data_IF_948686293444
#
_entry.id   IF_948686293444
#
_cell.length_a   1.000
_cell.length_b   1.000
_cell.length_c   1.000
_cell.angle_alpha   90.00
_cell.angle_beta   90.00
_cell.angle_gamma   90.00
#
_symmetry.space_group_name_H-M   'P 1'
#
loop_
_entity.id
_entity.type
_entity.pdbx_description
1 polymer ?
#
# COMPACT_ATOMS: atom_id res chain seq x y z
N UNK A 1 -4.00 -24.69 -2.80
CA UNK A 1 -3.85 -23.96 -2.95
C UNK A 1 -5.22 -22.97 -2.67
N UNK A 2 -6.44 -23.10 -3.58
CA UNK A 2 -7.25 -22.35 -4.11
C UNK A 2 -8.31 -22.51 -2.56
N UNK A 3 -8.41 -23.85 -2.44
CA UNK A 3 -9.26 -24.13 -1.45
C UNK A 3 -8.54 -23.21 0.52
N UNK A 4 -7.48 -23.25 0.30
CA UNK A 4 -6.79 -22.65 1.79
C UNK A 4 -7.23 -20.84 1.43
N UNK A 5 -6.62 -19.87 -0.07
CA UNK A 5 -6.87 -19.00 -0.35
C UNK A 5 -8.50 -18.38 -0.50
N UNK A 6 -9.64 -19.51 -0.28
CA UNK A 6 -10.90 -19.59 -0.50
C UNK A 6 -11.51 -18.75 -1.73
N UNK A 7 -10.48 -18.67 -3.20
CA UNK A 7 -10.43 -18.44 -4.47
C UNK A 7 -10.93 -19.03 -5.31
N UNK A 8 -11.09 -19.15 -6.82
CA UNK A 8 -11.23 -19.99 -7.86
C UNK A 8 -10.01 -20.28 -8.24
N UNK A 9 -9.59 -21.73 -9.01
CA UNK A 9 -8.55 -22.42 -9.14
C UNK A 9 -8.33 -21.63 -10.79
N UNK A 10 -9.31 -20.79 -11.33
CA UNK A 10 -8.98 -19.92 -12.24
C UNK A 10 -8.47 -18.99 -12.10
N UNK A 11 -8.73 -18.39 -10.88
CA UNK A 11 -8.40 -16.81 -10.18
C UNK A 11 -6.46 -17.31 -9.73
N UNK A 12 -6.35 -18.42 -9.33
CA UNK A 12 -4.74 -19.18 -9.20
C UNK A 12 -3.96 -19.14 -9.90
N UNK A 13 -4.64 -19.64 -11.18
CA UNK A 13 -4.33 -19.87 -12.74
C UNK A 13 -3.45 -18.78 -12.91
N UNK A 14 -4.43 -17.64 -12.82
CA UNK A 14 -3.82 -15.89 -13.52
C UNK A 14 -2.92 -15.87 -12.70
N UNK A 15 -3.10 -15.65 -11.62
CA UNK A 15 -2.33 -14.85 -10.00
C UNK A 15 -0.87 -15.46 -10.06
N UNK A 16 -0.98 -16.97 -10.44
CA UNK A 16 0.74 -17.26 -10.72
C UNK A 16 1.17 -16.86 -11.99
N UNK A 17 0.31 -16.84 -12.98
CA UNK A 17 1.02 -16.41 -14.50
C UNK A 17 1.85 -14.95 -13.90
N UNK A 18 1.29 -13.99 -13.39
CA UNK A 18 1.52 -12.97 -12.80
C UNK A 18 2.53 -12.84 -12.36
N UNK A 19 2.44 -13.34 -11.52
CA UNK A 19 4.14 -13.80 -10.05
C UNK A 19 4.80 -14.66 -10.97
N UNK A 20 4.67 -15.00 -11.75
CA UNK A 20 5.74 -15.84 -12.69
C UNK A 20 6.69 -14.71 -13.42
N UNK A 21 5.59 -13.59 -14.05
CA UNK A 21 6.37 -12.74 -14.77
C UNK A 21 6.79 -11.41 -13.81
N UNK A 22 6.11 -11.37 -12.64
CA UNK A 22 7.15 -10.55 -11.62
C UNK A 22 8.38 -11.06 -10.57
N UNK A 23 8.55 -12.57 -10.36
CA UNK A 23 9.60 -13.40 -9.93
C UNK A 23 10.23 -13.41 -11.18
N UNK A 24 10.58 -13.66 -12.49
CA UNK A 24 11.10 -13.85 -13.63
C UNK A 24 12.00 -12.06 -13.89
N UNK A 25 12.04 -11.09 -12.90
CA UNK A 25 12.82 -10.05 -13.13
C UNK A 25 13.99 -10.30 -11.70
N UNK A 26 13.95 -11.05 -11.16
CA UNK A 26 14.90 -11.76 -10.13
C UNK A 26 15.40 -12.86 -10.03
N UNK A 27 15.24 -13.35 -11.37
CA UNK A 27 15.61 -15.06 -12.15
C UNK A 27 15.60 -15.98 -10.90
N UNK A 28 13.78 -15.77 -10.15
CA UNK A 28 13.31 -16.77 -9.64
C UNK A 28 12.28 -17.36 -10.83
N UNK A 29 12.13 -19.05 -10.76
CA UNK A 29 11.10 -19.88 -11.71
C UNK A 29 10.32 -20.14 -10.88
N UNK A 30 8.77 -20.09 -11.00
CA UNK A 30 7.33 -20.90 -10.65
C UNK A 30 7.44 -22.29 -11.37
N UNK A 31 7.96 -23.12 -10.63
CA UNK A 31 7.63 -24.38 -10.53
C UNK A 31 5.98 -25.24 -10.21
N UNK A 32 5.32 -25.43 -11.15
CA UNK A 32 4.09 -26.26 -11.03
C UNK A 32 4.25 -27.68 -11.15
N UNK A 33 4.02 -28.30 -10.11
CA UNK A 33 4.01 -30.04 -10.58
C UNK A 33 2.52 -30.42 -9.91
N UNK A 34 1.66 -31.21 -10.74
CA UNK A 34 0.78 -31.64 -10.61
C UNK A 34 0.82 -32.49 -9.48
N UNK A 35 -0.01 -32.49 -8.31
CA UNK A 35 -0.20 -33.01 -7.18
C UNK A 35 0.68 -33.13 -5.75
N UNK A 36 1.79 -31.69 -6.48
CA UNK A 36 2.74 -31.80 -5.16
C UNK A 36 2.46 -29.78 -5.26
N UNK A 37 2.23 -29.24 -6.12
CA UNK A 37 1.54 -27.80 -5.77
C UNK A 37 2.67 -26.75 -6.87
N UNK A 38 2.88 -25.95 -6.03
CA UNK A 38 3.95 -24.54 -6.64
C UNK A 38 5.00 -24.17 -5.58
N UNK A 39 6.24 -24.74 -6.60
CA UNK A 39 7.70 -24.37 -6.10
C UNK A 39 7.80 -23.38 -6.63
N UNK A 40 9.27 -22.59 -5.53
CA UNK A 40 9.98 -21.57 -6.87
C UNK A 40 11.53 -21.97 -6.80
N UNK A 41 11.83 -21.68 -7.74
CA UNK A 41 13.44 -22.12 -7.54
C UNK A 41 14.50 -21.57 -8.34
N UNK A 42 15.51 -20.85 -7.77
CA UNK A 42 16.38 -20.40 -8.60
C UNK A 42 17.82 -20.69 -8.76
N UNK A 43 18.53 -19.96 -9.79
CA UNK A 43 20.01 -20.61 -10.13
C UNK A 43 20.87 -20.39 -8.72
N UNK A 44 20.70 -19.43 -7.86
CA UNK A 44 21.69 -18.68 -7.10
C UNK A 44 20.81 -18.77 -5.54
N UNK A 45 21.00 -18.85 -4.36
CA UNK A 45 20.70 -19.26 -3.34
C UNK A 45 19.82 -17.56 -2.71
N UNK A 46 21.68 -17.01 -3.47
CA UNK A 46 21.09 -15.30 -3.10
C UNK A 46 19.72 -15.00 -3.53
N UNK A 47 19.19 -15.12 -4.39
CA UNK A 47 18.07 -14.66 -5.24
C UNK A 47 16.95 -15.00 -4.60
N UNK A 48 16.83 -16.12 -3.70
CA UNK A 48 15.49 -16.31 -3.22
C UNK A 48 16.05 -15.81 -1.51
N UNK A 49 16.73 -15.80 -0.89
CA UNK A 49 17.06 -14.61 0.13
C UNK A 49 16.91 -13.42 0.30
N UNK A 50 17.24 -13.04 -1.00
CA UNK A 50 16.79 -11.64 -1.62
C UNK A 50 15.18 -11.38 -1.28
N UNK A 51 14.55 -12.37 -2.26
CA UNK A 51 13.16 -12.17 -2.21
C UNK A 51 12.54 -12.26 -0.34
N UNK A 52 13.18 -13.12 0.52
CA UNK A 52 13.01 -13.51 1.31
C UNK A 52 13.13 -12.05 2.38
N UNK A 53 13.79 -11.79 2.02
CA UNK A 53 14.04 -10.12 3.19
C UNK A 53 13.38 -9.28 2.21
N UNK A 54 12.35 -9.26 1.21
CA UNK A 54 11.75 -8.88 0.53
C UNK A 54 10.30 -8.90 0.97
N UNK A 55 10.23 -10.02 1.22
CA UNK A 55 8.76 -10.38 1.83
C UNK A 55 8.46 -10.29 3.08
N UNK A 56 9.64 -10.63 3.82
CA UNK A 56 9.86 -10.37 5.47
C UNK A 56 10.17 -8.57 5.93
N UNK A 57 10.60 -8.08 5.15
CA UNK A 57 10.35 -6.39 5.53
C UNK A 57 9.04 -5.85 4.81
N UNK A 58 8.40 -6.43 3.99
CA UNK A 58 7.01 -6.47 3.90
C UNK A 58 6.12 -7.10 5.02
N UNK A 59 6.67 -7.67 5.86
CA UNK A 59 5.67 -8.20 6.90
C UNK A 59 6.24 -8.09 8.24
N UNK A 60 6.87 -6.90 8.28
CA UNK A 60 7.38 -6.48 10.05
C UNK A 60 6.81 -5.53 9.96
N UNK A 61 5.58 -5.27 10.79
CA UNK A 61 5.44 -4.51 11.68
C UNK A 61 4.64 -3.43 11.41
N UNK A 62 3.54 -3.45 10.29
CA UNK A 62 2.43 -2.59 10.74
C UNK A 62 1.13 -3.64 11.03
N UNK A 63 0.48 -3.38 12.16
CA UNK A 63 -0.61 -4.44 12.65
C UNK A 63 -1.22 -4.68 11.71
N UNK A 64 -1.41 -5.74 11.20
CA UNK A 64 -1.90 -6.77 10.36
C UNK A 64 -2.84 -6.03 9.08
N UNK A 65 -3.20 -5.15 9.36
CA UNK A 65 -3.91 -3.90 8.26
C UNK A 65 -3.25 -3.49 6.82
N UNK A 66 -1.52 -3.13 6.99
CA UNK A 66 -1.11 -2.05 6.67
C UNK A 66 -0.07 -2.77 6.00
N UNK A 67 -0.06 -4.17 5.97
CA UNK A 67 0.81 -5.01 5.31
C UNK A 67 0.79 -5.13 3.99
N UNK A 68 0.04 -4.55 3.48
CA UNK A 68 0.14 -4.54 1.94
C UNK A 68 -0.03 -3.32 0.96
N UNK A 69 1.20 -3.00 0.38
CA UNK A 69 0.89 -1.91 -0.41
C UNK A 69 0.20 -1.42 -1.43
N UNK A 70 -0.42 -2.21 -1.52
CA UNK A 70 -1.99 -2.21 -2.33
C UNK A 70 -3.25 -1.31 -1.48
N UNK A 71 -3.43 -1.96 -0.22
CA UNK A 71 -3.98 -1.53 0.72
C UNK A 71 -3.82 -0.12 0.95
N UNK A 72 -2.51 0.14 1.36
CA UNK A 72 -2.24 1.48 1.51
C UNK A 72 -2.78 2.73 0.53
N UNK A 73 -2.77 1.92 -0.62
CA UNK A 73 -2.81 3.03 -1.51
C UNK A 73 -4.35 3.05 -2.23
N UNK A 74 -5.17 1.86 -2.53
CA UNK A 74 -6.56 2.15 -1.37
C UNK A 74 -6.94 2.87 -0.47
N UNK A 75 -6.26 2.85 0.43
CA UNK A 75 -7.15 3.49 2.20
C UNK A 75 -6.76 5.32 1.71
N UNK A 76 -5.54 5.37 1.12
CA UNK A 76 -4.76 6.94 0.73
C UNK A 76 -5.87 7.41 -0.28
N UNK A 77 -5.94 6.55 -1.38
CA UNK A 77 -6.98 7.00 -2.49
C UNK A 77 -8.59 7.41 -1.85
N UNK A 78 -9.00 6.63 -1.16
CA UNK A 78 -10.05 6.89 -0.54
C UNK A 78 -10.52 7.97 0.90
N UNK A 79 -9.42 8.06 1.28
CA UNK A 79 -9.36 9.31 2.15
C UNK A 79 -9.18 10.33 1.88
N UNK A 80 -8.72 10.81 0.77
CA UNK A 80 -8.14 11.67 -1.06
C UNK A 80 -9.20 12.04 -1.25
N UNK A 81 -9.92 11.15 -1.97
CA UNK A 81 -11.13 11.51 -2.43
C UNK A 81 -12.82 11.50 -1.68
N UNK A 82 -12.43 11.23 -0.09
CA UNK A 82 -13.74 11.53 0.49
C UNK A 82 -14.04 12.86 0.20
N UNK A 83 -16.10 12.86 0.52
CA UNK A 83 -16.73 12.30 -0.04
C UNK A 83 -17.41 11.79 -0.95
N UNK A 84 -16.49 11.50 -2.05
CA UNK A 84 -16.56 10.78 -3.27
C UNK A 84 -16.42 9.52 -2.99
N UNK A 85 -17.74 8.70 -4.45
CA UNK A 85 -17.84 7.30 -4.12
C UNK A 85 -16.97 6.61 -5.21
N UNK A 86 -16.10 5.88 -4.63
CA UNK A 86 -15.49 5.03 -6.30
C UNK A 86 -15.59 3.77 -5.88
N UNK A 87 -16.38 2.95 -7.29
CA UNK A 87 -16.81 2.05 -7.56
C UNK A 87 -15.53 0.89 -7.18
N UNK A 88 -16.10 -0.64 -7.04
CA UNK A 88 -15.06 -1.59 -7.16
C UNK A 88 -14.67 -2.07 -8.42
N UNK A 89 -15.21 -1.71 -9.74
CA UNK A 89 -14.77 -1.65 -11.03
C UNK A 89 -13.54 -1.07 -10.76
N UNK A 90 -13.72 0.15 -11.12
CA UNK A 90 -12.73 1.46 -11.01
C UNK A 90 -11.13 0.86 -10.32
N UNK A 91 -11.75 0.54 -9.16
CA UNK A 91 -10.34 0.00 -8.13
C UNK A 91 -9.57 -0.91 -8.90
N UNK A 92 -10.65 -2.11 -9.33
CA UNK A 92 -10.19 -3.76 -9.84
C UNK A 92 -9.60 -3.17 -11.27
N UNK A 93 -9.72 -2.29 -11.81
CA UNK A 93 -9.44 -1.71 -13.19
C UNK A 93 -7.87 -1.22 -12.63
N UNK A 94 -7.71 -0.15 -11.44
CA UNK A 94 -6.60 0.63 -11.30
C UNK A 94 -5.55 -0.14 -10.87
N UNK A 95 -6.09 -1.12 -9.85
CA UNK A 95 -5.10 -2.28 -9.30
C UNK A 95 -4.48 -3.03 -9.70
N UNK A 96 -5.43 -3.71 -11.15
CA UNK A 96 -5.49 -5.09 -12.00
C UNK A 96 -5.65 -6.18 -11.36
N UNK A 97 -6.77 -6.39 -10.33
CA UNK A 97 -6.62 -7.53 -9.30
C UNK A 97 -8.44 -7.44 -10.05
N UNK A 98 -8.84 -8.72 -8.93
CA UNK A 98 -10.21 -9.10 -9.23
C UNK A 98 -10.84 -8.32 -7.88
N UNK A 99 -12.18 -8.02 -8.19
CA UNK A 99 -13.44 -7.18 -7.19
C UNK A 99 -13.84 -8.05 -5.88
N UNK A 100 -13.63 -9.20 -6.41
CA UNK A 100 -13.35 -10.20 -4.91
C UNK A 100 -12.22 -9.69 -4.08
N UNK A 101 -10.90 -9.63 -4.65
CA UNK A 101 -9.61 -8.70 -3.89
C UNK A 101 -9.82 -7.71 -3.18
N UNK A 102 -10.72 -6.59 -4.46
CA UNK A 102 -10.55 -5.45 -3.49
C UNK A 102 -11.70 -5.57 -2.28
N UNK A 103 -12.67 -6.41 -2.73
CA UNK A 103 -13.49 -6.16 -1.53
C UNK A 103 -12.81 -6.90 -0.25
N UNK A 104 -11.89 -8.17 -0.15
CA UNK A 104 -11.46 -8.05 1.18
C UNK A 104 -10.24 -6.96 1.47
N UNK A 105 -9.54 -6.49 0.90
CA UNK A 105 -8.74 -5.73 1.16
C UNK A 105 -9.68 -4.49 1.71
N UNK A 106 -10.90 -4.20 1.10
CA UNK A 106 -12.09 -2.88 2.04
C UNK A 106 -12.62 -3.15 2.93
N UNK A 107 -12.41 -4.67 3.27
CA UNK A 107 -12.99 -5.09 4.77
C UNK A 107 -11.53 -4.84 5.47
N UNK A 108 -10.83 -5.11 5.19
CA UNK A 108 -9.29 -5.01 6.04
C UNK A 108 -8.98 -3.60 6.26
N UNK A 109 -9.49 -2.53 5.53
CA UNK A 109 -9.00 -1.24 5.54
C UNK A 109 -10.08 -0.83 6.14
N UNK A 110 -12.01 -1.20 6.35
CA UNK A 110 -13.10 -0.90 7.41
C UNK A 110 -12.27 -1.28 8.48
N UNK A 111 -11.74 -2.12 8.96
CA UNK A 111 -11.32 -2.81 9.91
C UNK A 111 -10.31 -1.88 10.79
N UNK A 112 -9.89 -1.13 10.20
CA UNK A 112 -8.58 -0.39 10.36
C UNK A 112 -9.12 1.31 10.62
N UNK A 113 -9.91 1.92 9.94
CA UNK A 113 -10.83 3.24 9.78
C UNK A 113 -11.77 2.98 11.44
N UNK A 114 -12.17 1.67 11.93
CA UNK A 114 -13.33 1.65 12.92
C UNK A 114 -12.88 2.43 13.97
N UNK A 115 -11.25 1.96 14.91
CA UNK A 115 -11.04 2.65 15.89
C UNK A 115 -10.98 4.27 15.68
N UNK A 116 -10.81 4.72 14.64
CA UNK A 116 -10.51 5.97 14.09
C UNK A 116 -11.35 6.91 14.34
N UNK A 117 -13.01 6.00 14.91
CA UNK A 117 -14.40 6.89 14.01
C UNK A 117 -14.92 7.17 12.97
N UNK A 118 -13.94 6.65 11.71
CA UNK A 118 -14.39 6.56 10.56
C UNK A 118 -15.19 4.97 10.16
N UNK A 119 -16.26 5.05 9.25
CA UNK A 119 -16.68 4.34 8.77
C UNK A 119 -16.80 3.94 6.91
N UNK A 120 -16.60 2.63 6.82
CA UNK A 120 -16.80 2.62 5.19
C UNK A 120 -18.02 2.07 4.59
N UNK A 121 -18.53 3.44 3.96
CA UNK A 121 -19.97 3.38 3.32
C UNK A 121 -19.78 2.70 1.83
N UNK A 122 -20.66 1.38 1.75
CA UNK A 122 -20.64 0.73 0.52
C UNK A 122 -22.68 1.10 -0.17
N UNK A 123 -22.93 1.61 -1.51
CA UNK A 123 -23.21 1.95 -2.08
C UNK A 123 -23.50 1.53 -3.65
N UNK A 124 -24.85 1.29 -4.26
CA UNK A 124 -24.71 0.91 -5.34
C UNK A 124 -23.81 1.49 -6.56
N UNK A 125 -23.53 2.82 -6.06
CA UNK A 125 -22.81 3.96 -6.58
C UNK A 125 -21.27 3.61 -6.59
N UNK A 126 -20.95 3.19 -5.41
CA UNK A 126 -19.44 3.17 -4.86
C UNK A 126 -19.38 2.95 -3.57
N UNK A 127 -17.64 2.92 -2.83
CA UNK A 127 -17.50 3.18 -1.92
C UNK A 127 -17.28 4.40 -1.38
N UNK A 128 -17.16 5.00 -0.34
CA UNK A 128 -16.30 5.92 0.67
C UNK A 128 -16.39 6.00 1.95
N UNK A 129 -15.39 6.52 2.67
CA UNK A 129 -15.45 7.20 3.75
C UNK A 129 -15.91 8.18 4.41
N UNK A 130 -16.73 7.52 5.66
CA UNK A 130 -17.84 8.70 6.43
C UNK A 130 -17.41 9.28 7.68
N UNK A 131 -17.05 9.95 7.70
CA UNK A 131 -16.21 10.30 9.41
C UNK A 131 -16.07 12.47 9.02
N UNK A 132 -15.74 12.99 10.30
CA UNK A 132 -15.39 14.37 10.35
C UNK A 132 -14.06 14.26 9.83
N UNK A 133 -13.99 15.46 9.20
CA UNK A 133 -12.45 16.05 8.63
C UNK A 133 -11.29 15.61 9.32
N UNK A 134 -11.16 15.93 10.67
CA UNK A 134 -10.72 16.00 11.77
C UNK A 134 -10.45 14.31 11.63
N UNK A 135 -11.12 13.42 11.83
CA UNK A 135 -10.87 12.04 12.00
C UNK A 135 -10.04 11.46 10.38
N UNK A 136 -10.83 11.99 9.38
CA UNK A 136 -9.99 12.00 7.92
C UNK A 136 -8.43 12.15 8.08
N UNK A 137 -8.31 13.42 8.50
CA UNK A 137 -6.47 14.10 8.59
C UNK A 137 -6.05 13.44 9.44
N UNK A 138 -6.43 12.86 10.50
CA UNK A 138 -6.18 11.86 11.74
C UNK A 138 -5.49 10.53 10.95
N UNK A 139 -6.76 9.72 10.13
CA UNK A 139 -6.52 8.53 9.30
C UNK A 139 -5.35 8.89 8.54
N UNK A 140 -5.07 9.72 7.40
CA UNK A 140 -4.16 9.86 6.72
C UNK A 140 -2.57 10.35 7.22
N UNK A 141 -2.62 10.98 8.55
CA UNK A 141 -1.41 11.23 8.97
C UNK A 141 -0.95 9.68 9.79
N UNK A 142 -1.95 9.12 10.06
CA UNK A 142 -1.04 7.78 10.38
C UNK A 142 -0.76 6.86 9.58
N UNK A 143 -1.74 7.01 8.43
CA UNK A 143 -1.25 6.11 7.26
C UNK A 143 0.37 6.65 6.84
N UNK A 144 0.62 8.18 6.61
CA UNK A 144 1.83 8.78 6.21
C UNK A 144 2.67 8.06 7.23
N UNK A 145 2.82 8.38 8.28
CA UNK A 145 3.56 8.01 9.55
C UNK A 145 4.13 6.67 9.22
N UNK A 146 3.02 5.54 9.13
CA UNK A 146 3.48 4.60 8.63
C UNK A 146 4.26 4.21 7.03
N UNK A 147 3.74 4.45 6.44
CA UNK A 147 4.36 4.50 4.71
C UNK A 147 6.07 4.78 5.94
N UNK A 148 6.56 5.64 6.02
CA UNK A 148 7.44 6.41 6.41
C UNK A 148 8.47 5.68 7.38
N UNK A 149 8.09 4.92 8.28
CA UNK A 149 8.41 4.07 9.58
C UNK A 149 9.25 3.20 8.86
N UNK A 150 8.48 2.77 7.64
CA UNK A 150 8.73 1.19 7.16
C UNK A 150 9.85 1.45 6.10
N UNK A 151 9.92 2.51 5.38
CA UNK A 151 11.15 3.30 4.58
C UNK A 151 12.55 3.67 5.22
N UNK A 152 12.71 3.55 6.22
CA UNK A 152 13.75 4.29 6.56
C UNK A 152 15.25 3.86 6.40
N UNK A 153 15.51 4.43 5.62
CA UNK A 153 17.52 3.79 5.34
C UNK A 153 18.18 4.39 6.12
N UNK A 154 19.01 3.91 7.37
CA UNK A 154 19.88 4.38 7.96
C UNK A 154 20.94 5.17 7.14
N UNK A 155 21.16 6.63 7.54
CA UNK A 155 21.91 7.32 7.20
C UNK A 155 21.73 8.19 6.48
N UNK A 156 21.61 9.87 5.99
CA UNK A 156 21.70 10.84 5.28
C UNK A 156 20.77 11.44 5.05
N UNK A 157 21.16 12.64 5.79
CA UNK A 157 19.63 13.98 5.48
C UNK A 157 19.71 14.54 4.26
N UNK A 158 19.10 14.58 3.27
CA UNK A 158 18.73 15.39 2.16
C UNK A 158 17.18 15.96 2.56
N UNK A 159 16.91 17.25 2.75
CA UNK A 159 16.19 18.36 2.74
C UNK A 159 15.12 17.47 3.83
N UNK A 160 13.99 17.96 4.53
CA UNK A 160 13.40 17.68 5.66
C UNK A 160 13.04 16.64 5.76
N UNK A 161 12.52 15.41 4.56
CA UNK A 161 12.82 14.55 4.25
C UNK A 161 13.92 13.63 3.64
N UNK A 162 14.16 12.53 4.86
CA UNK A 162 15.12 11.58 3.82
C UNK A 162 15.10 10.93 2.70
N UNK A 163 15.42 10.27 1.75
CA UNK A 163 15.72 9.34 0.48
C UNK A 163 14.95 9.03 0.17
N UNK A 164 15.12 8.13 1.36
CA UNK A 164 14.25 6.44 1.81
C UNK A 164 12.40 7.16 2.15
N UNK A 165 11.93 7.93 2.95
CA UNK A 165 11.08 8.14 3.09
C UNK A 165 9.94 9.52 1.75
N UNK A 166 11.27 10.28 1.05
CA UNK A 166 10.65 10.83 -0.16
C UNK A 166 10.30 9.86 -0.96
N UNK A 167 11.60 8.69 -1.60
CA UNK A 167 10.22 8.05 -2.47
C UNK A 167 9.79 7.26 -1.99
N UNK A 168 9.43 6.82 -1.03
CA UNK A 168 8.29 6.06 -0.29
C UNK A 168 6.96 6.63 -0.23
N UNK A 169 7.26 8.29 -0.07
CA UNK A 169 5.85 9.45 -0.46
C UNK A 169 5.74 9.29 -1.96
N UNK A 170 6.65 10.16 -2.90
CA UNK A 170 6.30 9.66 -4.29
C UNK A 170 5.88 8.48 -4.50
N UNK A 171 6.34 7.53 -4.42
CA UNK A 171 5.39 6.25 -4.97
C UNK A 171 4.11 5.92 -4.47
N UNK A 172 3.59 6.45 -3.16
CA UNK A 172 2.30 6.20 -2.68
C UNK A 172 1.18 7.40 -2.98
N UNK A 173 1.89 8.62 -3.20
CA UNK A 173 0.97 10.19 -3.28
C UNK A 173 1.35 10.52 -4.57
N UNK A 174 2.40 10.65 -5.48
CA UNK A 174 3.13 11.22 -6.48
C UNK A 174 3.84 12.30 -6.35
N UNK A 175 4.88 12.69 -7.14
CA UNK A 175 5.94 13.58 -7.46
C UNK A 175 5.48 14.85 -6.88
N UNK A 176 4.63 15.31 -7.95
CA UNK A 176 4.10 16.61 -7.80
C UNK A 176 2.95 16.73 -6.83
N UNK A 177 2.72 15.89 -5.83
CA UNK A 177 1.69 15.66 -4.68
C UNK A 177 2.79 15.94 -3.45
N UNK A 178 3.75 15.41 -3.49
CA UNK A 178 5.18 15.45 -2.38
C UNK A 178 5.30 16.67 -2.54
N UNK A 179 5.48 17.30 -3.78
CA UNK A 179 6.75 18.73 -4.29
C UNK A 179 5.72 19.85 -3.55
N UNK A 180 4.50 19.26 -3.99
CA UNK A 180 3.41 20.66 -3.83
C UNK A 180 3.63 20.58 -1.80
N UNK A 181 3.30 19.56 -1.77
CA UNK A 181 3.54 19.80 0.24
C UNK A 181 4.25 20.51 0.40
N UNK A 182 5.75 19.95 0.03
CA UNK A 182 6.83 20.78 0.60
C UNK A 182 7.01 21.97 0.07
N UNK A 183 6.81 22.49 -0.95
CA UNK A 183 6.61 23.79 -1.09
C UNK A 183 5.96 24.80 -0.39
N UNK A 184 4.42 24.24 0.18
CA UNK A 184 3.91 24.90 0.74
C UNK A 184 4.09 24.82 2.55
N UNK A 185 4.58 24.01 3.06
CA UNK A 185 5.07 23.96 4.36
C UNK A 185 6.83 25.26 4.25
N UNK A 186 7.27 25.32 3.17
CA UNK A 186 8.36 26.25 2.87
C UNK A 186 7.81 27.14 3.30
N UNK A 187 6.89 27.66 2.21
CA UNK A 187 6.01 29.10 2.26
C UNK A 187 5.07 29.73 3.96
N UNK A 188 4.80 28.54 3.83
CA UNK A 188 4.22 28.64 6.00
C UNK A 188 5.46 29.24 7.19
N UNK A 189 6.45 28.39 6.51
CA UNK A 189 7.90 28.66 7.49
C UNK A 189 8.22 29.99 7.16
N UNK A 190 8.19 30.45 5.83
CA UNK A 190 8.56 31.95 5.74
C UNK A 190 7.66 33.02 6.21
N UNK A 191 6.61 32.33 6.27
CA UNK A 191 5.35 33.60 6.58
C UNK A 191 5.71 33.85 8.11
N UNK A 192 5.57 32.65 8.77
CA UNK A 192 5.23 32.69 10.21
C UNK A 192 7.15 32.67 10.68
N UNK A 193 7.84 32.87 9.90
CA UNK A 193 9.16 33.15 10.42
C UNK A 193 9.58 31.66 11.59
N UNK A 194 9.22 30.68 11.67
CA UNK A 194 8.98 29.62 12.39
C UNK A 194 9.39 28.53 11.75
N UNK A 195 10.32 27.60 12.12
CA UNK A 195 10.91 26.09 11.83
C UNK A 195 9.54 25.07 11.99
N UNK A 196 9.08 24.55 11.06
CA UNK A 196 7.91 23.60 11.32
C UNK A 196 9.33 22.08 11.87
N UNK A 197 9.79 21.72 12.54
CA UNK A 197 10.60 20.59 12.75
C UNK A 197 11.75 20.47 13.15
N UNK A 198 12.32 21.79 14.05
CA UNK A 198 12.95 22.18 15.39
C UNK A 198 12.16 21.57 16.44
N UNK A 199 13.19 20.30 17.36
CA UNK A 199 12.41 20.40 18.78
C UNK A 199 12.45 21.73 19.65
#
# INVERSE_FOLDING_TARGET
>A
IAGYLNVSEKTIQRDLRLLEQWLGQWRINVEKRAGAGVMLSAENIADLLHLDHLLVAECEEIDGVMNNARRVKIASQLLSETPNETSISKLSERYFISGASIVNDLRVIESWLAPLGLSLIRSPSGTHIEGSEGQVRQAMALLINGIINHNEPQGVVYSRLDPGSYKALVHYFGEEEVLFVQSLLLDMENELSWSLGEP
#
